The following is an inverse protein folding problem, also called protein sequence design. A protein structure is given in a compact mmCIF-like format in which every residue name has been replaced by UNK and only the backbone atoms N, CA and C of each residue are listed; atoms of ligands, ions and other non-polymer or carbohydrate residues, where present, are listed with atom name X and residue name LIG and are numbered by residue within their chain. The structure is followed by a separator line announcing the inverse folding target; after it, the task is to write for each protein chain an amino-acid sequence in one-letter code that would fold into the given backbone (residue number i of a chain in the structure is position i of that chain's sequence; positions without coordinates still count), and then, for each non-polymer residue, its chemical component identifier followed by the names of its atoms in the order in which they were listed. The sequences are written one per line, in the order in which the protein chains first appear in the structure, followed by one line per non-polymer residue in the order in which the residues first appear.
data_IF_474358824552
#
_entry.id   IF_474358824552
#
_cell.length_a   1.000
_cell.length_b   1.000
_cell.length_c   1.000
_cell.angle_alpha   90.00
_cell.angle_beta   90.00
_cell.angle_gamma   90.00
#
_symmetry.space_group_name_H-M   'P 1'
#
loop_
_entity.id
_entity.type
_entity.pdbx_description
1 polymer ?
#
# COMPACT_ATOMS: atom_id res chain seq x y z
N UNK A 1 11.15 5.56 20.16
CA UNK A 1 9.71 6.53 20.99
C UNK A 1 8.34 5.68 20.61
N UNK A 2 7.52 5.32 21.32
CA UNK A 2 6.23 4.74 21.11
C UNK A 2 5.49 5.89 20.69
N UNK A 3 4.28 5.39 19.27
CA UNK A 3 3.54 6.35 18.60
C UNK A 3 1.89 5.50 18.92
N UNK A 4 1.45 6.27 19.15
CA UNK A 4 -0.14 5.62 19.06
C UNK A 4 -0.89 5.77 17.80
N UNK A 5 -1.62 4.72 17.39
CA UNK A 5 -2.53 5.04 16.43
C UNK A 5 -3.93 5.90 16.48
N UNK A 6 -4.04 7.25 16.46
CA UNK A 6 -4.91 7.79 17.04
C UNK A 6 -5.94 7.73 15.61
N UNK A 7 -5.76 7.92 14.60
CA UNK A 7 -6.88 7.28 13.49
C UNK A 7 -6.31 6.91 12.57
N UNK A 8 -7.47 5.75 11.83
CA UNK A 8 -7.36 5.35 10.75
C UNK A 8 -8.49 5.58 9.57
N UNK A 9 -7.95 4.74 8.12
CA UNK A 9 -8.93 5.26 7.07
C UNK A 9 -7.93 4.60 5.93
N UNK A 10 -9.11 3.58 5.39
CA UNK A 10 -8.52 2.87 4.17
C UNK A 10 -9.65 3.04 2.84
N UNK A 11 -8.46 2.21 1.56
CA UNK A 11 -9.40 2.24 0.25
C UNK A 11 -8.87 0.91 -0.10
N UNK A 12 -9.83 0.04 0.15
CA UNK A 12 -9.51 -1.41 -0.52
C UNK A 12 -10.63 -2.08 -1.73
N UNK A 13 -9.94 -2.98 -2.20
CA UNK A 13 -10.60 -3.74 -2.88
C UNK A 13 -12.31 -4.18 -2.42
N UNK A 14 -12.43 -4.36 -1.32
CA UNK A 14 -13.55 -4.72 -0.49
C UNK A 14 -14.47 -3.46 -0.44
N UNK A 15 -13.84 -2.43 -0.62
CA UNK A 15 -14.39 -0.83 -0.60
C UNK A 15 -14.19 0.05 0.23
N UNK A 16 -14.83 1.13 1.05
CA UNK A 16 -13.77 1.83 1.83
C UNK A 16 -14.88 1.61 3.05
N UNK A 17 -14.05 2.28 4.58
CA UNK A 17 -14.45 2.80 5.50
C UNK A 17 -14.06 1.37 6.60
N UNK A 18 -13.57 2.19 7.86
CA UNK A 18 -12.58 0.77 8.60
C UNK A 18 -13.77 0.05 9.26
N UNK A 19 -15.21 0.53 9.57
CA UNK A 19 -16.31 -0.91 10.14
C UNK A 19 -16.28 -1.66 9.00
N UNK A 20 -17.12 -1.06 7.38
CA UNK A 20 -17.59 -1.73 6.75
C UNK A 20 -16.22 -2.99 5.83
N UNK A 21 -15.23 -2.53 5.62
CA UNK A 21 -14.38 -3.16 5.24
C UNK A 21 -14.02 -4.50 6.17
N UNK A 22 -13.86 -4.20 7.33
CA UNK A 22 -13.58 -4.96 8.89
C UNK A 22 -14.75 -5.73 8.80
N UNK A 23 -15.87 -5.66 8.63
CA UNK A 23 -17.12 -6.55 8.50
C UNK A 23 -16.62 -7.37 7.32
N UNK A 24 -16.68 -7.38 6.32
CA UNK A 24 -16.30 -8.52 5.15
C UNK A 24 -15.07 -8.97 5.16
N UNK A 25 -14.40 -8.61 6.00
CA UNK A 25 -13.12 -9.46 6.25
C UNK A 25 -13.58 -10.42 7.52
N UNK A 26 -14.01 -10.18 8.48
CA UNK A 26 -14.62 -11.08 9.42
C UNK A 26 -15.83 -12.44 8.56
N UNK A 27 -16.24 -12.18 7.84
CA UNK A 27 -17.74 -12.99 6.96
C UNK A 27 -16.69 -13.41 5.82
N UNK A 28 -15.39 -13.36 5.85
CA UNK A 28 -14.62 -13.78 5.00
C UNK A 28 -14.53 -13.71 3.35
N UNK A 29 -14.99 -12.61 3.09
CA UNK A 29 -15.12 -12.05 1.88
C UNK A 29 -13.88 -11.89 0.94
N UNK A 30 -13.95 -12.10 0.14
CA UNK A 30 -12.77 -12.04 -1.21
C UNK A 30 -13.15 -10.70 -2.13
N UNK A 31 -11.91 -10.18 -2.21
CA UNK A 31 -12.53 -9.13 -3.69
C UNK A 31 -12.48 -9.81 -4.82
N UNK A 32 -13.43 -9.84 -5.85
CA UNK A 32 -13.16 -9.88 -6.79
C UNK A 32 -12.62 -9.34 -8.20
N UNK A 33 -12.22 -10.65 -9.07
CA UNK A 33 -11.08 -10.41 -10.02
C UNK A 33 -11.42 -10.04 -10.98
N UNK A 34 -11.08 -8.99 -11.32
CA UNK A 34 -11.19 -7.91 -12.61
C UNK A 34 -10.26 -8.35 -13.52
N UNK A 35 -10.43 -8.32 -14.85
CA UNK A 35 -9.75 -8.92 -15.93
C UNK A 35 -9.15 -7.23 -16.83
N UNK A 36 -8.03 -6.98 -16.38
CA UNK A 36 -6.79 -5.65 -17.31
C UNK A 36 -6.20 -6.53 -17.96
N UNK A 37 -6.37 -5.83 -19.40
CA UNK A 37 -6.11 -6.12 -20.78
C UNK A 37 -5.25 -5.25 -21.43
N UNK A 38 -3.93 -5.60 -21.77
CA UNK A 38 -3.12 -4.96 -22.75
C UNK A 38 -3.66 -4.63 -23.96
N UNK A 39 -3.65 -3.62 -24.16
CA UNK A 39 -4.04 -2.81 -25.35
C UNK A 39 -3.20 -2.73 -26.62
N UNK A 40 -2.19 -3.37 -26.97
CA UNK A 40 -1.34 -3.82 -27.95
C UNK A 40 -0.90 -5.37 -27.89
N UNK A 41 -1.36 -6.00 -27.37
CA UNK A 41 -1.40 -7.45 -27.06
C UNK A 41 -2.95 -8.34 -26.87
N UNK A 42 -2.71 -9.08 -26.88
CA UNK A 42 -3.71 -10.43 -26.69
C UNK A 42 -3.49 -11.04 -24.87
N UNK A 43 -2.74 -10.40 -23.99
CA UNK A 43 -2.14 -10.32 -22.89
C UNK A 43 -3.18 -10.18 -21.75
N UNK A 44 -3.96 -11.37 -21.11
CA UNK A 44 -5.21 -10.44 -19.80
C UNK A 44 -4.58 -10.98 -18.50
N UNK A 45 -4.76 -10.20 -17.48
CA UNK A 45 -4.07 -10.07 -15.97
C UNK A 45 -5.52 -10.40 -15.01
N UNK A 46 -5.16 -11.01 -14.07
CA UNK A 46 -6.53 -10.42 -13.20
C UNK A 46 -5.89 -9.65 -12.10
N UNK A 47 -6.52 -8.48 -11.57
CA UNK A 47 -6.33 -7.83 -10.37
C UNK A 47 -7.69 -7.61 -9.46
N UNK A 48 -7.47 -7.21 -8.11
CA UNK A 48 -8.14 -6.98 -7.22
C UNK A 48 -8.03 -5.09 -6.92
N UNK A 49 -9.73 -4.73 -7.90
CA UNK A 49 -9.47 -3.27 -8.13
C UNK A 49 -10.49 -2.49 -7.58
N UNK A 50 -10.26 -1.02 -6.81
CA UNK A 50 -11.46 -0.67 -6.08
C UNK A 50 -12.12 -0.17 -6.78
N UNK A 51 -13.68 -0.83 -6.03
CA UNK A 51 -15.23 -0.20 -7.05
C UNK A 51 -15.01 1.32 -6.68
N UNK A 52 -15.87 1.59 -7.74
CA UNK A 52 -16.14 3.23 -7.66
C UNK A 52 -16.50 3.44 -6.14
N UNK A 53 -17.81 2.53 -5.91
CA UNK A 53 -18.41 3.34 -4.82
C UNK A 53 -18.08 3.42 -3.88
N UNK A 54 -16.29 2.82 -3.72
CA UNK A 54 -15.21 3.56 -2.66
C UNK A 54 -14.60 4.52 -2.75
N UNK A 55 -14.90 5.61 -3.74
CA UNK A 55 -15.14 7.15 -3.80
C UNK A 55 -15.85 7.96 -3.46
N UNK A 56 -17.39 7.34 -3.50
CA UNK A 56 -18.24 8.37 -3.44
C UNK A 56 -18.42 9.44 -2.23
N UNK A 57 -17.70 8.67 -1.16
CA UNK A 57 -17.71 9.53 0.30
C UNK A 57 -16.67 11.07 0.00
N UNK A 58 -15.77 10.62 -1.27
CA UNK A 58 -14.86 11.66 -1.07
C UNK A 58 -15.48 12.84 -2.12
N UNK A 59 -15.59 13.99 -0.95
CA UNK A 59 -15.93 15.20 -1.27
C UNK A 59 -15.57 15.97 -2.77
N UNK A 60 -16.09 16.33 -3.30
CA UNK A 60 -15.89 17.27 -4.64
C UNK A 60 -14.74 17.89 -4.19
N UNK A 61 -13.22 17.56 -5.20
CA UNK A 61 -12.69 18.75 -4.78
C UNK A 61 -11.57 19.50 -6.54
N UNK A 62 -11.72 20.58 -6.45
CA UNK A 62 -11.46 20.71 -7.65
C UNK A 62 -9.86 20.65 -8.48
N UNK A 63 -8.67 20.28 -6.96
CA UNK A 63 -7.54 19.35 -7.05
C UNK A 63 -7.90 18.58 -7.88
N UNK A 64 -8.92 17.41 -7.73
CA UNK A 64 -9.35 15.69 -7.73
C UNK A 64 -9.47 15.82 -8.56
N UNK A 65 -10.49 16.85 -9.51
CA UNK A 65 -11.34 16.57 -10.55
C UNK A 65 -10.22 16.07 -11.55
N UNK A 66 -9.16 16.38 -11.83
CA UNK A 66 -7.80 15.46 -12.84
C UNK A 66 -6.74 15.06 -11.85
N UNK A 67 -7.03 14.65 -11.10
CA UNK A 67 -5.28 13.72 -10.18
C UNK A 67 -5.79 12.30 -10.27
N UNK A 68 -4.78 11.60 -10.49
CA UNK A 68 -4.65 10.44 -10.29
C UNK A 68 -5.30 9.42 -9.52
N UNK A 69 -5.75 8.01 -10.14
CA UNK A 69 -6.76 7.04 -8.85
C UNK A 69 -5.71 7.02 -7.96
N UNK A 70 -4.43 6.81 -7.77
CA UNK A 70 -3.62 6.80 -6.31
C UNK A 70 -3.77 7.63 -5.69
N UNK A 71 -3.54 9.44 -5.98
CA UNK A 71 -3.96 10.64 -5.44
C UNK A 71 -5.56 10.79 -4.77
N UNK A 72 -6.41 10.17 -5.41
CA UNK A 72 -7.75 10.21 -4.85
C UNK A 72 -8.07 9.03 -3.87
N UNK A 73 -7.48 7.87 -4.16
CA UNK A 73 -7.38 6.78 -3.26
C UNK A 73 -6.75 7.67 -1.72
N UNK A 74 -5.25 7.75 -1.44
CA UNK A 74 -4.76 8.63 -0.98
C UNK A 74 -5.55 9.74 -0.02
N UNK A 75 -6.24 10.98 -1.06
CA UNK A 75 -7.15 11.93 -0.73
C UNK A 75 -8.17 11.50 0.33
N UNK A 76 -9.08 10.35 0.16
CA UNK A 76 -10.49 9.22 0.81
C UNK A 76 -9.53 8.52 2.05
N UNK A 77 -8.28 7.66 2.15
CA UNK A 77 -7.84 7.17 3.27
C UNK A 77 -7.26 8.53 4.16
N UNK A 78 -6.57 9.62 3.70
CA UNK A 78 -6.01 10.44 4.36
C UNK A 78 -7.43 11.25 5.42
N UNK A 79 -8.45 11.50 4.59
CA UNK A 79 -9.56 12.43 5.16
C UNK A 79 -10.14 11.05 5.98
N UNK A 80 -10.63 9.83 5.79
CA UNK A 80 -10.65 9.17 6.65
C UNK A 80 -10.34 8.80 8.14
N UNK A 81 -8.96 8.58 7.91
CA UNK A 81 -7.94 8.46 9.44
C UNK A 81 -8.13 9.96 10.24
N UNK A 82 -7.88 11.25 9.34
CA UNK A 82 -8.21 12.34 10.73
C UNK A 82 -9.85 12.55 11.06
N UNK A 83 -10.53 12.06 10.31
CA UNK A 83 -12.00 11.96 10.67
C UNK A 83 -11.95 11.10 12.20
N UNK A 84 -11.65 9.73 11.68
CA UNK A 84 -11.45 8.93 12.76
C UNK A 84 -10.85 9.25 14.28
N UNK A 85 -10.10 9.90 13.73
CA UNK A 85 -8.92 10.55 14.81
C UNK A 85 -10.01 11.69 15.55
N UNK A 86 -11.42 12.31 15.23
CA UNK A 86 -11.89 13.71 15.51
C UNK A 86 -10.95 14.80 15.55
N UNK A 87 -9.67 14.46 14.47
CA UNK A 87 -8.82 15.94 14.13
C UNK A 87 -8.89 17.01 12.75
N UNK A 88 -9.11 17.99 13.69
CA UNK A 88 -9.90 18.92 12.29
C UNK A 88 -8.31 20.06 11.96
N UNK A 89 -7.68 19.93 10.78
CA UNK A 89 -7.02 20.88 10.41
C UNK A 89 -7.48 22.07 9.78
N UNK A 90 -6.80 23.29 10.61
CA UNK A 90 -6.72 24.63 10.79
C UNK A 90 -5.52 25.37 10.91
N UNK A 91 -5.03 25.96 10.66
CA UNK A 91 -4.15 26.93 10.65
C UNK A 91 -2.86 26.70 11.67
N UNK A 92 -3.08 26.35 12.74
CA UNK A 92 -2.42 26.16 14.50
C UNK A 92 -2.39 24.61 13.85
N UNK A 93 -2.91 23.87 13.56
CA UNK A 93 -2.61 21.97 13.32
C UNK A 93 -1.60 21.76 12.04
N UNK A 94 -2.16 22.87 10.92
CA UNK A 94 -1.72 22.32 9.95
C UNK A 94 -0.19 22.40 10.25
N UNK A 95 0.36 23.35 10.14
CA UNK A 95 1.42 23.22 10.93
C UNK A 95 2.78 22.17 11.54
N UNK A 96 1.43 21.32 12.19
CA UNK A 96 1.84 20.53 13.70
C UNK A 96 1.57 19.28 13.13
N UNK A 97 0.50 19.07 11.97
CA UNK A 97 0.94 17.32 10.95
C UNK A 97 1.63 17.34 10.54
N UNK A 98 2.78 16.50 10.27
CA UNK A 98 3.58 16.06 9.00
C UNK A 98 2.66 14.97 8.15
N UNK A 99 3.47 15.23 7.00
CA UNK A 99 2.60 13.91 5.82
C UNK A 99 3.67 12.93 5.73
N UNK A 100 3.73 11.91 5.84
CA UNK A 100 4.66 10.69 5.60
C UNK A 100 4.11 9.88 4.63
N UNK A 101 4.37 9.95 3.16
CA UNK A 101 3.58 9.56 1.75
C UNK A 101 4.40 7.96 1.75
N UNK A 102 4.11 6.77 1.42
CA UNK A 102 4.73 5.38 1.37
C UNK A 102 4.31 5.04 -0.38
N UNK A 103 4.90 5.03 -1.08
CA UNK A 103 4.81 4.61 -2.57
C UNK A 103 5.67 3.52 -3.39
N UNK A 104 5.20 2.49 -3.96
CA UNK A 104 6.59 1.75 -4.70
C UNK A 104 6.44 1.66 -6.36
N UNK A 105 4.91 1.81 -7.08
CA UNK A 105 5.06 1.66 -8.73
C UNK A 105 4.67 3.32 -9.05
N UNK A 106 4.54 4.31 -8.29
CA UNK A 106 4.32 5.86 -8.80
C UNK A 106 2.76 5.79 -9.89
N UNK A 107 2.59 7.00 -10.17
CA UNK A 107 1.83 7.04 -11.37
C UNK A 107 1.53 6.08 -12.64
N UNK A 108 1.62 5.30 -12.61
CA UNK A 108 1.92 4.30 -13.77
C UNK A 108 0.64 4.52 -15.62
N UNK A 109 -0.48 4.66 -14.72
CA UNK A 109 -1.63 4.93 -15.85
C UNK A 109 -0.76 6.20 -16.07
N UNK A 110 -0.76 7.28 -15.84
CA UNK A 110 -0.77 9.06 -16.07
C UNK A 110 0.73 8.81 -16.54
N UNK A 111 1.86 7.88 -16.37
CA UNK A 111 2.99 7.91 -16.95
C UNK A 111 3.11 7.23 -18.36
N UNK A 112 2.24 6.13 -18.64
CA UNK A 112 1.97 5.59 -19.89
C UNK A 112 1.28 6.58 -20.75
N UNK A 113 0.12 7.35 -20.30
CA UNK A 113 -0.91 8.19 -21.26
C UNK A 113 0.31 9.09 -21.32
N UNK A 114 0.78 10.38 -20.70
CA UNK A 114 1.86 10.78 -21.22
C UNK A 114 2.85 10.50 -22.37
N UNK A 115 3.44 9.71 -21.92
CA UNK A 115 4.16 8.91 -23.28
C UNK A 115 4.04 8.26 -24.29
N UNK A 116 2.71 7.94 -24.08
CA UNK A 116 2.20 7.48 -25.01
C UNK A 116 1.78 8.54 -26.34
N UNK A 117 1.15 10.04 -25.99
CA UNK A 117 0.90 10.96 -26.57
C UNK A 117 2.50 11.29 -27.42
N UNK A 118 3.69 11.33 -26.71
CA UNK A 118 4.47 11.78 -27.30
C UNK A 118 5.32 10.59 -28.37
N UNK A 119 5.27 9.45 -27.74
CA UNK A 119 5.55 8.89 -29.00
C UNK A 119 4.31 8.27 -30.13
N UNK A 120 3.48 8.85 -30.26
CA UNK A 120 2.45 8.70 -31.32
C UNK A 120 2.38 9.70 -31.68
N UNK A 121 2.20 11.10 -31.25
CA UNK A 121 1.99 12.63 -31.91
C UNK A 121 3.45 13.35 -31.79
N UNK A 122 4.59 13.05 -31.22
CA UNK A 122 6.13 14.11 -31.13
C UNK A 122 5.89 14.73 -29.80
N UNK A 123 7.08 15.42 -29.95
CA UNK A 123 7.47 15.79 -28.11
C UNK A 123 6.39 17.11 -28.22
N UNK A 124 5.77 17.55 -29.23
CA UNK A 124 4.79 18.96 -28.83
C UNK A 124 3.40 18.24 -28.23
N UNK A 125 3.35 17.15 -28.21
CA UNK A 125 2.07 16.54 -27.46
C UNK A 125 2.44 16.45 -25.90
N UNK A 126 3.18 16.77 -25.28
CA UNK A 126 3.30 15.90 -23.98
C UNK A 126 3.08 17.32 -23.75
N UNK A 127 1.75 16.61 -22.52
CA UNK A 127 0.46 17.62 -22.04
C UNK A 127 0.94 17.87 -20.52
N UNK A 128 1.30 19.10 -20.40
CA UNK A 128 1.43 19.28 -18.90
C UNK A 128 0.37 19.41 -18.05
N UNK A 129 -0.63 19.01 -17.78
CA UNK A 129 -1.75 18.30 -17.54
C UNK A 129 -1.51 16.81 -16.82
N UNK A 130 -0.64 16.16 -17.70
CA UNK A 130 -0.74 15.09 -17.23
C UNK A 130 0.51 14.59 -16.36
N UNK A 131 2.03 15.28 -17.00
CA UNK A 131 3.17 15.29 -16.23
C UNK A 131 3.41 15.95 -14.69
N UNK A 132 2.35 16.24 -13.98
CA UNK A 132 2.35 16.43 -12.89
C UNK A 132 2.09 15.17 -11.63
N UNK A 133 1.23 14.35 -12.79
CA UNK A 133 0.95 12.97 -12.29
C UNK A 133 1.40 12.03 -12.50
N UNK A 134 3.05 12.02 -13.06
CA UNK A 134 3.64 11.28 -13.13
C UNK A 134 4.90 11.07 -11.96
N UNK A 135 4.93 11.86 -11.36
CA UNK A 135 5.87 12.09 -10.34
C UNK A 135 5.55 11.20 -9.27
N UNK A 136 6.39 10.78 -8.38
CA UNK A 136 6.01 10.05 -7.17
C UNK A 136 5.85 10.76 -6.01
N UNK A 137 5.80 12.13 -6.12
CA UNK A 137 5.48 12.78 -4.94
C UNK A 137 3.73 13.45 -5.03
N UNK A 138 3.12 13.00 -6.42
CA UNK A 138 1.98 13.64 -6.58
C UNK A 138 1.18 13.59 -5.66
N UNK A 139 0.57 12.35 -4.84
CA UNK A 139 -0.59 12.00 -4.51
C UNK A 139 -0.14 12.58 -3.07
N UNK A 140 1.15 12.47 -2.31
CA UNK A 140 1.54 13.74 -1.33
C UNK A 140 0.80 15.23 -1.49
N UNK A 141 1.36 15.44 -2.28
CA UNK A 141 1.06 16.73 -2.79
C UNK A 141 -0.25 17.45 -2.86
N UNK A 142 -0.74 16.29 -3.56
CA UNK A 142 -2.92 16.96 -3.57
C UNK A 142 -3.24 16.69 -2.32
N UNK A 143 -2.98 15.57 -1.70
CA UNK A 143 -3.37 15.28 0.02
C UNK A 143 -2.63 16.19 0.91
N UNK A 144 -1.55 16.93 1.39
CA UNK A 144 -0.80 18.03 1.51
C UNK A 144 -2.17 19.01 1.50
N UNK A 145 -2.25 19.17 0.29
CA UNK A 145 -2.94 20.83 -0.15
C UNK A 145 -4.55 20.86 -0.39
N UNK A 146 -4.62 19.48 -0.34
CA UNK A 146 -6.56 19.60 0.35
C UNK A 146 -6.53 19.85 1.23
N UNK A 147 -6.09 18.96 2.52
CA UNK A 147 -6.13 19.12 3.96
C UNK A 147 -5.80 20.48 4.51
N UNK A 148 -4.56 21.17 3.37
CA UNK A 148 -3.91 22.44 4.14
C UNK A 148 -2.73 21.91 4.99
N UNK A 149 -2.11 21.09 5.55
CA UNK A 149 -0.92 20.70 5.80
C UNK A 149 0.06 21.65 5.30
N UNK A 150 0.27 22.03 6.27
CA UNK A 150 1.72 22.90 5.87
C UNK A 150 3.26 22.68 6.64
N UNK A 151 3.09 21.92 7.61
CA UNK A 151 3.99 20.98 8.11
C UNK A 151 5.19 19.97 7.32
N UNK A 152 6.01 19.51 7.34
CA UNK A 152 6.94 18.63 6.81
C UNK A 152 6.55 17.25 5.87
N UNK A 153 6.25 17.57 4.56
CA UNK A 153 6.08 16.54 3.24
C UNK A 153 6.91 15.60 3.20
N UNK A 154 6.87 14.42 3.38
CA UNK A 154 7.81 13.66 2.74
C UNK A 154 7.26 12.45 1.49
N UNK A 155 7.61 11.82 0.41
CA UNK A 155 7.31 11.11 -0.28
C UNK A 155 8.35 9.82 0.03
N UNK A 156 8.38 8.41 0.23
CA UNK A 156 9.34 7.24 0.17
C UNK A 156 8.66 6.80 -0.91
N UNK A 157 9.93 6.18 -1.53
CA UNK A 157 9.69 5.32 -2.58
C UNK A 157 10.64 4.03 -2.30
N UNK A 158 9.80 2.82 -2.16
CA UNK A 158 10.42 1.66 -1.85
C UNK A 158 9.54 0.38 -2.60
N UNK A 159 9.58 -0.83 -1.59
CA UNK A 159 9.31 -1.89 -2.44
C UNK A 159 7.81 -2.35 -0.96
N UNK A 160 7.67 -3.70 -1.03
CA UNK A 160 6.39 -3.89 -0.37
C UNK A 160 6.68 -3.43 1.13
N UNK A 161 8.13 -3.23 1.68
CA UNK A 161 8.34 -3.31 3.22
C UNK A 161 8.18 -1.58 2.99
N UNK A 162 7.93 -0.49 1.93
CA UNK A 162 8.15 0.69 2.21
C UNK A 162 6.71 1.19 3.23
N UNK A 163 5.64 0.62 3.26
CA UNK A 163 5.20 1.52 4.76
C UNK A 163 5.23 1.22 6.10
N UNK A 164 5.89 0.20 6.68
CA UNK A 164 6.86 -0.23 7.36
C UNK A 164 7.70 0.72 7.60
N UNK A 165 8.75 1.22 6.79
CA UNK A 165 9.63 2.12 6.67
C UNK A 165 9.09 3.66 6.46
N UNK A 166 8.21 4.13 6.26
CA UNK A 166 7.21 5.41 6.38
C UNK A 166 6.93 5.25 7.96
N UNK A 167 6.07 4.10 8.67
CA UNK A 167 6.03 4.21 10.29
C UNK A 167 7.49 4.56 10.87
N UNK A 168 8.48 4.16 10.46
CA UNK A 168 9.70 4.54 11.03
C UNK A 168 10.08 5.87 10.97
N UNK A 169 10.07 6.19 9.38
CA UNK A 169 10.17 7.92 9.08
C UNK A 169 9.44 8.49 9.77
N UNK A 170 8.20 8.10 10.47
CA UNK A 170 7.53 8.85 11.12
C UNK A 170 8.03 8.93 12.71
N UNK A 171 8.50 8.24 13.09
CA UNK A 171 8.63 7.92 14.40
C UNK A 171 10.26 8.76 14.45
N UNK A 172 10.86 8.80 13.44
CA UNK A 172 11.97 9.81 13.50
C UNK A 172 11.64 11.22 13.35
N UNK A 173 10.09 11.24 12.80
CA UNK A 173 10.05 12.98 12.55
C UNK A 173 9.05 13.20 13.88
N UNK A 174 8.21 12.57 14.65
CA UNK A 174 7.79 12.50 15.46
C UNK A 174 8.63 12.57 16.66
N UNK A 175 10.04 12.16 16.76
CA UNK A 175 11.14 13.09 17.85
C UNK A 175 11.05 14.34 18.02
N UNK A 176 10.93 15.11 16.51
CA UNK A 176 10.54 16.38 16.73
C UNK A 176 9.29 17.31 17.87
N UNK A 177 9.48 17.11 18.55
CA UNK A 177 8.21 18.39 19.08
C UNK A 177 7.44 19.36 18.80
N UNK A 178 7.90 19.83 18.03
CA UNK A 178 7.24 21.04 16.57
C UNK A 178 5.77 19.97 15.90
N UNK A 179 6.03 18.41 15.55
CA UNK A 179 4.76 18.11 15.28
C UNK A 179 4.27 17.46 16.23
N UNK A 180 2.62 17.45 16.68
CA UNK A 180 1.54 16.56 17.23
C UNK A 180 1.13 15.30 16.45
N UNK A 181 0.95 15.42 15.37
CA UNK A 181 0.70 14.15 14.21
C UNK A 181 1.46 13.89 12.97
N UNK A 182 1.72 13.01 12.84
CA UNK A 182 2.10 12.23 11.52
C UNK A 182 1.16 11.41 11.34
N UNK A 183 0.65 12.13 9.74
CA UNK A 183 -0.20 11.21 8.58
C UNK A 183 0.82 10.64 7.89
N UNK A 184 0.56 8.89 7.91
CA UNK A 184 1.05 8.08 7.13
C UNK A 184 0.03 7.40 6.20
N UNK A 185 0.55 7.57 4.96
CA UNK A 185 -0.56 7.24 3.63
C UNK A 185 0.42 6.62 2.93
N UNK A 186 0.08 5.18 2.61
CA UNK A 186 0.59 4.44 1.41
C UNK A 186 -0.27 4.32 0.08
N UNK A 187 -0.26 4.12 -0.92
CA UNK A 187 -1.19 4.08 -1.52
C UNK A 187 -0.76 3.44 -3.13
N UNK A 188 -1.27 2.60 -3.94
CA UNK A 188 -0.79 1.93 -5.32
C UNK A 188 -2.13 2.42 -5.90
N UNK A 189 -1.65 2.27 -7.40
CA UNK A 189 -2.66 1.83 -8.02
C UNK A 189 -2.09 0.78 -9.22
N UNK A 190 -3.11 0.20 -9.90
CA UNK A 190 -2.96 -1.31 -10.70
C UNK A 190 -3.04 -0.93 -12.35
N UNK A 191 -1.99 -1.48 -13.13
CA UNK A 191 -2.29 -1.19 -14.55
C UNK A 191 -2.02 -2.62 -15.28
N UNK A 192 -2.22 -2.89 -16.09
CA UNK A 192 -1.66 -3.92 -17.10
C UNK A 192 -0.37 -3.67 -17.15
N UNK A 193 0.57 -3.00 -17.62
CA UNK A 193 1.96 -3.35 -18.03
C UNK A 193 2.59 -3.31 -16.71
N UNK A 194 1.82 -2.80 -15.59
CA UNK A 194 2.35 -3.03 -13.77
C UNK A 194 2.73 -4.76 -13.93
N UNK A 195 1.31 -5.17 -13.96
CA UNK A 195 0.78 -7.20 -14.02
C UNK A 195 1.86 -7.69 -14.78
N UNK A 196 1.91 -7.38 -15.99
CA UNK A 196 3.94 -7.74 -17.22
C UNK A 196 4.66 -7.74 -16.45
N UNK A 197 5.02 -6.90 -15.80
CA UNK A 197 6.39 -6.40 -14.87
C UNK A 197 6.42 -7.83 -13.83
N UNK A 198 5.79 -7.70 -13.01
CA UNK A 198 5.52 -8.87 -12.18
C UNK A 198 5.25 -9.83 -12.23
N UNK A 199 4.68 -10.16 -13.61
CA UNK A 199 4.39 -11.73 -14.04
C UNK A 199 6.20 -12.12 -14.45
N UNK A 200 6.84 -11.21 -15.09
CA UNK A 200 8.31 -11.40 -15.83
C UNK A 200 9.03 -11.81 -14.50
N UNK A 201 8.63 -11.37 -13.44
CA UNK A 201 9.91 -11.19 -12.24
C UNK A 201 9.05 -12.70 -11.57
N UNK A 202 8.35 -13.31 -12.24
CA UNK A 202 7.41 -14.67 -11.54
C UNK A 202 7.10 -14.18 -10.51
N UNK A 203 6.55 -13.04 -10.19
CA UNK A 203 5.87 -12.71 -8.93
C UNK A 203 4.09 -12.69 -8.66
N UNK A 204 3.89 -12.60 -10.14
CA UNK A 204 2.42 -12.26 -10.28
C UNK A 204 1.69 -14.42 -10.74
N UNK A 205 0.93 -14.62 -10.24
CA UNK A 205 -0.34 -15.61 -10.71
C UNK A 205 -1.18 -15.00 -11.61
N UNK A 206 -2.29 -15.82 -12.96
CA UNK A 206 -3.33 -15.43 -13.27
C UNK A 206 -4.23 -15.41 -12.64
N UNK A 207 -4.61 -15.88 -12.10
CA UNK A 207 -6.06 -16.09 -11.57
C UNK A 207 -6.19 -16.27 -9.81
N UNK A 208 -7.26 -15.79 -9.28
CA UNK A 208 -7.58 -15.82 -7.81
C UNK A 208 -7.49 -17.24 -7.80
N UNK A 209 -7.76 -18.11 -6.31
CA UNK A 209 -7.18 -17.29 -5.28
C UNK A 209 -5.64 -17.05 -4.49
N UNK A 210 -5.65 -15.79 -4.46
CA UNK A 210 -3.96 -15.65 -3.54
C UNK A 210 -3.78 -17.38 -2.63
N UNK A 211 -2.58 -17.63 -2.47
CA UNK A 211 -2.56 -18.93 -1.97
C UNK A 211 -1.18 -18.78 -1.03
N UNK A 212 -1.67 -18.29 0.26
CA UNK A 212 0.05 -17.93 1.48
C UNK A 212 0.15 -19.06 1.61
N UNK A 213 1.61 -19.09 1.99
CA UNK A 213 2.25 -20.38 2.09
C UNK A 213 2.64 -21.86 1.78
N UNK A 214 1.66 -21.46 0.69
CA UNK A 214 1.76 -22.84 -0.61
C UNK A 214 2.83 -23.47 -1.13
N UNK A 215 3.15 -24.52 -1.09
CA UNK A 215 4.41 -25.34 -1.96
C UNK A 215 3.85 -25.77 -3.07
N UNK A 216 4.55 -25.90 -3.97
CA UNK A 216 5.23 -24.72 -4.44
C UNK A 216 4.47 -23.13 -4.90
N UNK A 217 4.60 -22.45 -4.34
CA UNK A 217 4.91 -20.76 -4.49
C UNK A 217 4.27 -20.56 -5.92
N UNK A 218 2.91 -20.34 -5.69
CA UNK A 218 1.99 -19.67 -7.46
C UNK A 218 2.29 -18.51 -7.40
N UNK A 219 2.60 -17.32 -6.42
CA UNK A 219 2.50 -16.20 -6.96
C UNK A 219 1.17 -15.55 -6.45
N UNK A 220 0.93 -13.97 -6.35
CA UNK A 220 0.33 -12.90 -6.00
C UNK A 220 -0.63 -12.90 -6.66
N UNK A 221 -1.82 -12.18 -6.62
CA UNK A 221 -2.29 -10.68 -7.25
C UNK A 221 -2.25 -9.62 -6.94
N UNK A 222 -1.86 -8.86 -7.68
CA UNK A 222 -1.91 -7.11 -7.45
C UNK A 222 -3.25 -6.22 -7.11
N UNK A 223 -3.02 -5.51 -6.71
CA UNK A 223 -4.20 -4.80 -6.34
C UNK A 223 -4.04 -3.63 -5.74
N UNK A 224 -5.06 -2.63 -5.75
CA UNK A 224 -4.97 -0.96 -5.74
C UNK A 224 -5.81 -0.26 -4.62
N UNK A 225 -5.58 0.73 -4.16
CA UNK A 225 -5.85 1.22 -3.19
C UNK A 225 -5.19 1.97 -1.94
N UNK A 226 -5.67 2.29 -1.08
CA UNK A 226 -4.36 3.52 -0.33
C UNK A 226 -4.75 2.87 1.12
N UNK A 227 -4.20 3.07 2.28
CA UNK A 227 -4.10 3.24 3.80
C UNK A 227 -3.51 4.15 3.97
N UNK A 228 -4.23 4.61 5.86
CA UNK A 228 -3.88 5.96 6.60
C UNK A 228 -3.96 6.00 7.76
N UNK A 229 -2.85 6.03 8.55
CA UNK A 229 -3.01 6.34 10.03
C UNK A 229 -2.20 7.69 10.04
N UNK A 230 -3.14 7.95 11.21
CA UNK A 230 -2.72 9.21 11.89
C UNK A 230 -1.99 9.08 13.66
N UNK A 231 -0.58 9.03 13.56
CA UNK A 231 -0.27 8.48 14.78
C UNK A 231 0.22 9.89 15.55
N UNK A 232 -0.37 9.45 16.40
CA UNK A 232 0.09 10.61 17.88
C UNK A 232 1.42 9.86 19.04
N UNK A 233 1.51 10.80 19.86
CA UNK A 233 2.70 10.70 21.26
C UNK A 233 1.84 10.00 22.32
N UNK A 234 0.24 9.76 22.04
CA UNK A 234 -0.43 9.19 23.34
C UNK A 234 -1.90 8.63 22.83
N UNK A 235 -2.41 7.59 23.15
CA UNK A 235 -3.63 6.68 22.60
C UNK A 235 -3.35 5.42 22.74
N UNK A 236 -3.79 4.53 22.07
CA UNK A 236 -3.95 3.13 21.92
C UNK A 236 -4.56 2.77 20.69
N UNK A 237 -3.92 1.93 19.74
CA UNK A 237 -3.01 0.70 20.32
C UNK A 237 -1.72 1.53 20.02
N UNK A 238 -0.50 1.31 20.72
CA UNK A 238 0.90 1.73 20.59
C UNK A 238 1.26 0.73 19.61
N UNK A 239 2.42 1.38 18.82
CA UNK A 239 3.57 1.02 18.19
C UNK A 239 5.08 1.16 19.02
N UNK A 240 4.96 0.18 19.62
CA UNK A 240 6.37 0.44 20.81
C UNK A 240 7.24 0.12 19.96
N UNK A 241 7.82 -1.07 19.25
CA UNK A 241 9.11 -1.36 18.22
C UNK A 241 8.82 -1.15 16.76
N UNK A 242 9.28 -0.47 15.73
CA UNK A 242 9.84 -0.63 14.59
C UNK A 242 11.32 -0.97 14.31
N UNK A 243 11.69 -2.07 13.08
CA UNK A 243 12.52 -2.48 12.70
C UNK A 243 12.42 -2.19 11.25
N UNK A 244 13.60 -1.25 10.53
CA UNK A 244 13.25 -0.53 9.34
C UNK A 244 13.61 -1.80 7.95
N UNK A 245 13.46 -3.25 8.41
CA UNK A 245 13.74 -4.45 7.40
C UNK A 245 15.40 -4.15 6.94
N UNK A 246 15.11 -5.40 5.96
CA UNK A 246 16.64 -5.76 5.96
C UNK A 246 16.41 -5.98 3.85
N UNK A 247 17.48 -6.03 3.57
CA UNK A 247 18.16 -6.10 2.39
C UNK A 247 18.75 -7.48 1.87
N UNK A 248 18.35 -8.02 0.92
CA UNK A 248 19.54 -9.09 0.35
C UNK A 248 19.44 -9.16 -1.10
N UNK A 249 20.97 -9.85 -1.56
CA UNK A 249 21.06 -9.79 -3.17
C UNK A 249 20.58 -11.20 -3.28
N UNK A 250 20.29 -12.04 -2.59
CA UNK A 250 20.38 -13.46 -3.35
C UNK A 250 18.50 -14.10 -2.02
N UNK A 251 18.05 -14.67 -2.59
CA UNK A 251 16.82 -15.38 -2.00
C UNK A 251 17.21 -16.31 -0.95
N UNK A 252 18.02 -16.84 -0.87
CA UNK A 252 18.69 -17.87 0.07
C UNK A 252 19.14 -16.61 1.59
N UNK A 253 19.12 -15.69 1.64
CA UNK A 253 19.13 -14.40 2.61
C UNK A 253 18.29 -14.31 3.39
N UNK A 254 17.04 -14.36 2.80
CA UNK A 254 15.80 -13.41 3.36
C UNK A 254 15.34 -14.13 5.00
N UNK A 255 15.57 -15.45 4.85
CA UNK A 255 15.81 -16.34 5.82
C UNK A 255 15.97 -15.78 7.14
N UNK A 256 17.48 -15.59 6.99
CA UNK A 256 18.21 -15.04 7.93
C UNK A 256 18.18 -13.86 8.61
N UNK A 257 17.62 -12.92 7.24
CA UNK A 257 17.07 -11.50 7.88
C UNK A 257 16.17 -11.54 8.06
N UNK A 258 15.32 -12.28 8.04
CA UNK A 258 13.92 -12.25 8.75
C UNK A 258 14.39 -12.83 10.45
N UNK A 259 14.89 -13.81 10.96
CA UNK A 259 15.09 -14.32 12.12
C UNK A 259 15.75 -12.87 12.88
N UNK A 260 16.24 -12.15 11.88
CA UNK A 260 17.39 -10.96 12.57
C UNK A 260 16.26 -10.42 13.38
N UNK A 261 15.64 -10.12 12.55
CA UNK A 261 14.27 -8.72 12.26
C UNK A 261 13.37 -9.35 13.70
N UNK A 262 13.18 -10.46 13.56
CA UNK A 262 12.20 -10.77 14.22
C UNK A 262 12.88 -11.07 16.01
N UNK A 263 13.99 -11.35 16.01
CA UNK A 263 14.99 -11.48 17.17
C UNK A 263 15.02 -9.90 17.44
N UNK A 264 14.84 -9.27 17.37
CA UNK A 264 15.14 -7.56 17.25
C UNK A 264 13.68 -6.82 17.86
N UNK A 265 12.63 -7.73 17.41
CA UNK A 265 11.04 -7.31 17.84
C UNK A 265 10.55 -8.26 18.77
N UNK A 266 10.87 -9.61 19.34
CA UNK A 266 10.69 -10.49 20.04
C UNK A 266 11.03 -10.05 21.24
N UNK A 267 10.96 -9.17 22.25
CA UNK A 267 11.35 -9.01 23.67
C UNK A 267 10.65 -9.04 24.28
N UNK A 268 9.52 -9.30 23.64
CA UNK A 268 8.08 -9.76 24.58
C UNK A 268 7.08 -10.77 23.93
N UNK A 269 6.53 -11.43 24.44
CA UNK A 269 5.77 -12.84 23.91
C UNK A 269 4.98 -11.97 22.72
N UNK A 270 4.70 -11.87 21.62
CA UNK A 270 4.47 -11.73 20.59
C UNK A 270 2.61 -13.40 20.59
N UNK A 271 1.58 -12.47 20.35
CA UNK A 271 0.61 -13.36 20.40
C UNK A 271 0.63 -13.66 19.00
N UNK A 272 0.50 -12.83 17.98
CA UNK A 272 -0.29 -13.33 16.56
C UNK A 272 0.82 -11.77 15.56
N UNK A 273 1.18 -12.09 14.68
CA UNK A 273 1.74 -11.62 13.83
C UNK A 273 0.73 -11.71 12.13
N UNK A 274 1.23 -10.79 11.53
CA UNK A 274 0.52 -10.06 9.99
C UNK A 274 1.29 -10.42 9.50
N UNK A 275 1.44 -11.42 8.65
CA UNK A 275 1.87 -11.81 7.94
C UNK A 275 2.13 -10.78 6.28
N UNK A 276 3.43 -10.71 5.53
CA UNK A 276 3.86 -10.41 4.40
C UNK A 276 3.53 -11.16 3.05
N UNK A 277 2.72 -12.82 3.88
CA UNK A 277 2.87 -13.52 2.76
C UNK A 277 1.45 -13.33 2.09
N UNK A 278 2.16 -13.30 0.69
CA UNK A 278 0.85 -13.60 -0.64
C UNK A 278 0.99 -14.10 -1.53
N UNK A 279 1.41 -15.42 -1.71
CA UNK A 279 1.74 -16.81 -2.56
C UNK A 279 3.11 -16.77 -3.35
N UNK A 280 3.90 -15.75 -2.85
CA UNK A 280 5.12 -16.09 -3.56
C UNK A 280 6.50 -17.27 -2.70
N UNK A 281 7.74 -16.87 -3.34
CA UNK A 281 9.06 -17.52 -2.31
C UNK A 281 9.12 -16.86 -1.31
N UNK A 282 8.83 -15.70 -0.82
CA UNK A 282 9.03 -14.60 0.04
C UNK A 282 8.85 -15.56 1.65
N UNK A 283 7.38 -16.09 1.42
CA UNK A 283 6.16 -17.09 2.29
C UNK A 283 6.79 -18.27 2.89
N UNK A 284 8.03 -18.71 2.36
CA UNK A 284 8.50 -20.02 3.05
C UNK A 284 9.64 -19.41 3.74
N UNK A 285 10.75 -18.25 3.39
CA UNK A 285 11.51 -17.70 3.82
C UNK A 285 11.21 -17.24 5.67
N UNK A 286 9.44 -16.74 5.59
CA UNK A 286 8.81 -16.42 6.96
C UNK A 286 8.39 -17.17 7.50
N UNK A 287 7.93 -17.87 6.94
CA UNK A 287 7.19 -19.36 7.37
C UNK A 287 8.27 -20.09 8.23
N UNK A 288 9.73 -19.84 7.58
CA UNK A 288 10.68 -20.84 8.03
C UNK A 288 11.30 -20.11 9.77
N UNK A 289 11.21 -18.75 9.68
CA UNK A 289 11.73 -17.62 10.50
C UNK A 289 11.27 -17.44 11.77
N UNK A 290 9.73 -17.68 11.37
CA UNK A 290 8.44 -17.60 12.41
C UNK A 290 8.57 -19.08 13.27
N UNK A 291 8.50 -20.33 12.62
CA UNK A 291 8.74 -21.17 13.41
C UNK A 291 10.10 -21.80 14.43
N UNK A 292 10.97 -20.53 14.05
CA UNK A 292 11.78 -20.68 14.60
C UNK A 292 12.11 -19.94 15.94
N UNK A 293 11.69 -18.40 15.78
CA UNK A 293 11.75 -17.58 16.49
C UNK A 293 10.87 -16.98 17.04
N UNK A 294 9.40 -17.19 16.87
CA UNK A 294 7.98 -17.42 17.60
C UNK A 294 7.59 -18.50 17.67
N UNK A 295 7.53 -19.67 17.99
CA UNK A 295 6.81 -21.13 17.72
C UNK A 295 5.47 -20.56 18.21
N UNK A 296 4.31 -20.74 17.70
CA UNK A 296 2.98 -20.85 18.44
C UNK A 296 1.90 -19.21 18.22
N UNK A 297 2.95 -18.18 17.76
CA UNK A 297 2.17 -17.41 17.30
C UNK A 297 0.96 -17.80 16.63
N UNK A 298 -0.36 -17.01 16.17
CA UNK A 298 -0.85 -16.91 15.40
C UNK A 298 -0.28 -16.49 13.95
N UNK A 299 -0.72 -16.96 13.10
CA UNK A 299 -0.11 -16.40 11.57
C UNK A 299 -1.29 -15.55 10.60
N UNK A 300 -1.78 -14.79 10.69
CA UNK A 300 -2.60 -13.70 9.60
C UNK A 300 -2.27 -13.11 8.39
N UNK A 301 -2.35 -13.25 7.20
CA UNK A 301 -2.40 -12.14 6.15
C UNK A 301 -3.62 -12.08 5.58
N UNK A 302 -3.88 -10.81 5.49
CA UNK A 302 -5.23 -10.59 4.32
C UNK A 302 -4.76 -10.25 2.94
N UNK A 303 -4.01 -10.30 2.54
CA UNK A 303 -3.40 -10.45 0.94
C UNK A 303 -4.64 -11.95 0.15
N UNK A 304 -5.03 -12.96 0.67
CA UNK A 304 -5.90 -13.51 0.25
C UNK A 304 -7.58 -13.10 -0.47
N UNK A 305 -8.26 -11.99 0.20
CA UNK A 305 -9.13 -11.10 0.91
C UNK A 305 -8.46 -9.97 -0.14
N UNK A 306 -7.69 -9.06 -0.10
CA UNK A 306 -7.67 -7.73 -0.63
C UNK A 306 -6.32 -8.08 -1.67
N UNK A 307 -5.42 -8.87 -1.82
CA UNK A 307 -4.35 -9.11 -3.01
C UNK A 307 -3.07 -8.11 -2.46
N UNK A 308 -2.21 -8.06 -3.35
CA UNK A 308 -1.06 -7.20 -2.89
C UNK A 308 -0.33 -5.82 -3.61
N UNK A 309 -0.81 -4.95 -2.40
CA UNK A 309 -0.81 -3.77 -2.62
C UNK A 309 0.30 -2.57 -2.17
N UNK A 310 1.71 -3.12 -2.52
CA UNK A 310 2.62 -3.18 -2.28
C UNK A 310 2.76 -1.43 -1.48
N UNK A 311 2.75 -0.51 -1.58
CA UNK A 311 2.73 0.45 -0.50
C UNK A 311 1.67 0.68 0.57
N UNK A 312 0.60 0.46 0.03
CA UNK A 312 -0.60 0.46 0.74
C UNK A 312 -0.97 -0.82 1.50
N UNK A 313 -0.30 -2.05 1.32
CA UNK A 313 -0.61 -3.48 1.50
C UNK A 313 -0.18 -3.02 3.25
N UNK A 314 1.19 -2.43 3.68
CA UNK A 314 1.67 -2.54 5.02
C UNK A 314 0.80 -1.56 5.91
N UNK A 315 -0.08 -0.70 5.15
CA UNK A 315 -0.80 0.07 6.14
C UNK A 315 -1.93 -0.53 6.27
N UNK A 316 -2.20 -1.28 5.34
CA UNK A 316 -3.36 -2.26 5.24
C UNK A 316 -3.61 -3.51 7.09
N UNK A 317 -2.03 -3.50 6.89
CA UNK A 317 -1.68 -4.78 8.07
C UNK A 317 -2.02 -4.16 9.14
N UNK A 318 -1.31 -2.49 9.38
CA UNK A 318 -1.50 -1.71 10.23
C UNK A 318 -2.80 -1.82 11.28
N UNK A 319 -3.36 -1.30 9.85
CA UNK A 319 -5.24 -1.08 10.41
C UNK A 319 -5.52 -2.14 11.25
N UNK A 320 -5.20 -3.59 9.95
CA UNK A 320 -6.53 -4.65 10.57
C UNK A 320 -5.16 -5.49 12.11
N UNK A 321 -4.29 -5.03 12.23
CA UNK A 321 -3.21 -5.41 13.87
C UNK A 321 -4.25 -4.40 14.61
N UNK A 322 -4.41 -3.28 14.68
CA UNK A 322 -5.15 -2.28 15.49
C UNK A 322 -6.41 -2.86 15.97
N UNK A 323 -7.07 -2.94 14.94
CA UNK A 323 -8.53 -3.19 15.05
C UNK A 323 -8.27 -4.74 15.41
N UNK A 324 -7.42 -6.02 15.13
CA UNK A 324 -7.56 -6.97 15.73
C UNK A 324 -7.11 -6.62 17.85
N UNK A 325 -6.38 -6.17 17.99
CA UNK A 325 -5.90 -5.35 18.74
C UNK A 325 -7.15 -5.25 20.01
N UNK A 326 -7.79 -3.53 19.02
CA UNK A 326 -9.18 -3.49 19.72
C UNK A 326 -10.15 -4.05 19.89
N UNK A 327 -10.30 -5.35 18.89
CA UNK A 327 -11.71 -5.71 19.04
C UNK A 327 -11.33 -7.68 19.65
N UNK A 328 -10.34 -7.24 19.58
CA UNK A 328 -10.24 -9.00 20.52
C UNK A 328 -10.19 -10.15 19.25
N UNK A 329 -10.64 -10.02 18.36
CA UNK A 329 -10.86 -11.00 17.06
C UNK A 329 -9.61 -11.04 15.88
N UNK A 330 -9.83 -12.15 15.13
CA UNK A 330 -9.01 -12.06 13.71
C UNK A 330 -9.97 -12.36 12.60
N UNK A 331 -9.90 -12.12 11.22
CA UNK A 331 -11.03 -12.58 10.89
C UNK A 331 -10.21 -13.98 10.31
N UNK A 332 -11.28 -15.01 9.26
CA UNK A 332 -10.96 -16.03 9.09
C UNK A 332 -9.77 -15.72 8.23
N UNK A 333 -8.69 -17.24 8.15
CA UNK A 333 -7.54 -16.79 7.27
C UNK A 333 -8.20 -17.26 5.80
N UNK A 334 -8.30 -16.96 4.90
CA UNK A 334 -8.50 -17.25 3.32
C UNK A 334 -7.39 -18.38 2.62
N UNK A 335 -7.70 -19.40 2.09
CA UNK A 335 -7.14 -20.21 1.11
C UNK A 335 -5.55 -20.56 1.51
N UNK A 336 -5.11 -21.05 3.18
CA UNK A 336 -4.39 -21.10 4.01
C UNK A 336 -4.47 -22.36 4.21
N UNK A 337 -3.70 -23.58 4.28
CA UNK A 337 -3.83 -25.09 4.96
C UNK A 337 -3.30 -24.85 6.68
N UNK A 338 -3.47 -23.73 6.89
CA UNK A 338 -2.96 -23.60 7.97
C UNK A 338 -4.50 -23.51 9.39
N UNK A 339 -4.41 -25.02 9.93
CA UNK A 339 -5.53 -25.43 10.12
C UNK A 339 -5.90 -24.33 11.35
N UNK A 340 -7.03 -23.51 12.04
CA UNK A 340 -7.40 -23.42 12.98
C UNK A 340 -8.17 -21.93 13.24
N UNK A 341 -9.52 -21.60 13.51
CA UNK A 341 -10.39 -19.86 13.97
C UNK A 341 -9.18 -19.62 14.48
N UNK A 342 -8.71 -18.42 14.49
CA UNK A 342 -7.66 -17.81 15.34
C UNK A 342 -8.30 -16.92 15.88
N UNK A 343 -8.55 -17.24 17.55
CA UNK A 343 -8.72 -16.63 18.59
C UNK A 343 -7.60 -16.14 19.49
N UNK A 344 -7.30 -14.81 19.59
CA UNK A 344 -6.69 -13.80 19.88
C UNK A 344 -7.12 -14.05 21.49
N UNK A 345 -6.33 -14.63 22.52
CA UNK A 345 -6.61 -14.86 23.83
C UNK A 345 -6.36 -13.60 24.46
N UNK A 346 -8.05 -13.03 24.76
CA UNK A 346 -8.25 -11.75 25.36
C UNK A 346 -7.49 -11.55 26.69
N UNK A 347 -6.83 -12.31 27.36
CA UNK A 347 -7.00 -12.96 29.03
C UNK A 347 -5.69 -12.11 29.37
N UNK A 348 -4.74 -11.14 28.11
CA UNK A 348 -3.37 -10.07 28.61
C UNK A 348 -4.20 -8.88 28.01
N UNK A 349 -5.34 -8.56 27.20
CA UNK A 349 -6.08 -7.18 26.96
C UNK A 349 -6.85 -6.56 28.32
N UNK A 350 -5.28 -6.56 29.07
CA UNK A 350 -6.38 -5.34 30.51
C UNK A 350 -6.31 -3.65 29.60
N UNK A 351 -7.41 -3.68 28.85
CA UNK A 351 -7.51 -2.48 28.62
C UNK A 351 -8.42 -2.19 30.27
N UNK A 352 -8.10 -1.25 30.56
CA UNK A 352 -8.25 -0.12 31.69
C UNK A 352 -9.51 0.87 30.91
N UNK A 353 -11.08 0.60 30.55
CA UNK A 353 -12.09 1.03 29.90
C UNK A 353 -12.32 1.63 31.36
N UNK A 354 -12.23 2.92 31.96
CA UNK A 354 -13.15 3.18 32.70
C UNK A 354 -14.05 4.08 31.85
N UNK A 355 -14.94 3.98 31.65
CA UNK A 355 -16.65 5.39 30.95
C UNK A 355 -16.82 5.36 29.19
N UNK A 356 -16.83 4.73 28.54
CA UNK A 356 -18.18 4.82 28.18
C UNK A 356 -19.14 4.08 27.23
N UNK A 357 -20.16 4.68 28.07
CA UNK A 357 -21.56 3.79 27.96
C UNK A 357 -22.06 4.29 26.29
N UNK A 358 -21.74 3.26 25.60
CA UNK A 358 -22.57 3.73 24.38
C UNK A 358 -23.93 2.83 24.63
N UNK A 359 -24.66 3.68 24.96
CA UNK A 359 -26.43 2.87 24.64
C UNK A 359 -26.74 1.83 23.52
N UNK A 360 -26.96 1.07 23.18
CA UNK A 360 -27.15 0.46 22.03
C UNK A 360 -28.60 0.43 22.02
N UNK A 361 -29.27 1.19 20.89
CA UNK A 361 -30.75 1.21 20.92
C UNK A 361 -30.91 0.76 19.66
N UNK A 362 -32.64 -0.29 19.85
CA UNK A 362 -32.16 -1.43 18.57
C UNK A 362 -32.90 -1.06 18.12
N UNK A 363 -32.46 -1.18 15.96
CA UNK A 363 -33.01 -0.92 14.97
C UNK A 363 -34.17 -1.77 15.20
N UNK A 364 -35.45 -1.34 14.23
CA UNK A 364 -36.38 -2.56 14.01
C UNK A 364 -36.23 -3.21 12.80
N UNK A 365 -36.59 -4.35 12.95
CA UNK A 365 -37.06 -4.82 11.33
C UNK A 365 -37.98 -4.54 10.50
N UNK A 366 -37.49 -4.97 9.15
CA UNK A 366 -38.67 -4.68 8.42
C UNK A 366 -38.26 -5.53 7.16
N UNK A 367 -38.60 -6.60 7.04
CA UNK A 367 -39.85 -7.83 6.08
C UNK A 367 -39.77 -7.06 4.21
N UNK A 368 -39.11 -8.50 3.93
CA UNK A 368 -39.36 -9.13 2.55
C UNK A 368 -40.94 -8.01 1.72
N UNK A 369 -40.11 -8.12 0.84
CA UNK A 369 -40.99 -7.67 -0.56
C UNK A 369 -40.34 -8.21 -1.82
N UNK A 370 -40.67 -9.50 -2.42
CA UNK A 370 -40.33 -10.74 -3.77
C UNK A 370 -41.53 -9.63 -4.86
N UNK A 371 -41.37 -9.24 -6.00
CA UNK A 371 -42.17 -9.44 -7.07
C UNK A 371 -41.11 -9.17 -8.21
N UNK A 372 -40.24 -10.14 -9.23
CA UNK A 372 -40.68 -10.84 -10.08
C UNK A 372 -41.65 -10.08 -11.82
N UNK A 373 -40.18 -10.26 -12.60
CA UNK A 373 -40.98 -10.77 -13.92
C UNK A 373 -40.63 -9.32 -14.54
N UNK A 374 -40.19 -9.48 -16.27
CA UNK A 374 -40.38 -9.87 -17.11
C UNK A 374 -39.53 -9.37 -18.54
N UNK A 375 -38.89 -10.80 -19.13
CA UNK A 375 -38.49 -10.63 -20.44
C UNK A 375 -37.92 -9.15 -21.53
N UNK A 376 -37.37 -9.39 -22.35
CA UNK A 376 -37.21 -9.38 -23.31
C UNK A 376 -35.49 -10.02 -24.06
N UNK A 377 -35.62 -10.45 -24.94
CA UNK A 377 -34.20 -10.98 -25.86
C UNK A 377 -34.52 -10.59 -27.02
N UNK A 378 -33.67 -10.35 -27.62
CA UNK A 378 -33.51 -9.85 -29.39
C UNK A 378 -32.11 -10.21 -29.72
N UNK A 379 -31.77 -11.34 -30.27
CA UNK A 379 -31.10 -12.04 -31.27
C UNK A 379 -30.31 -10.84 -32.17
N UNK A 380 -29.04 -11.73 -32.35
CA UNK A 380 -27.83 -11.19 -33.32
C UNK A 380 -27.96 -11.67 -35.07
N UNK A 381 -27.46 -10.91 -36.05
CA UNK A 381 -27.04 -11.78 -37.16
C UNK A 381 -25.88 -11.75 -37.38
N UNK A 382 -25.37 -12.79 -37.86
CA UNK A 382 -23.88 -13.66 -38.19
C UNK A 382 -23.62 -12.82 -39.92
N UNK A 383 -22.27 -13.31 -40.00
CA UNK A 383 -21.08 -13.56 -41.29
C UNK A 383 -20.45 -12.43 -41.38
N UNK A 384 -19.50 -12.88 -42.06
CA UNK A 384 -18.47 -14.01 -42.36
C UNK A 384 -17.21 -13.89 -43.14
N UNK A 385 -16.14 -14.64 -43.33
CA UNK A 385 -14.86 -14.74 -44.01
C UNK A 385 -13.62 -14.13 -44.04
N UNK A 386 -12.95 -15.02 -43.85
CA UNK A 386 -11.42 -14.83 -43.87
C UNK A 386 -10.78 -14.14 -45.29
N UNK A 387 -9.28 -14.15 -46.11
CA UNK A 387 -8.50 -15.11 -46.12
C UNK A 387 -6.85 -14.63 -45.40
N UNK A 388 -5.94 -15.45 -44.72
CA UNK A 388 -4.67 -15.54 -44.75
C UNK A 388 -3.75 -15.13 -45.89
N UNK A 389 -2.95 -14.66 -45.66
CA UNK A 389 -1.47 -15.49 -45.56
C UNK A 389 -0.26 -14.04 -44.68
N UNK A 390 0.99 -15.16 -44.60
CA UNK A 390 2.23 -14.65 -44.05
C UNK A 390 3.17 -14.07 -43.65
N UNK A 391 4.07 -12.98 -42.98
CA UNK A 391 5.66 -13.17 -43.13
C UNK A 391 6.61 -13.00 -42.30
N UNK A 392 7.49 -13.79 -42.15
CA UNK A 392 8.70 -13.61 -41.73
C UNK A 392 8.93 -13.07 -40.34
N UNK A 393 9.64 -14.04 -39.48
CA UNK A 393 10.99 -13.73 -38.24
C UNK A 393 11.74 -12.72 -38.69
N UNK A 394 12.23 -12.06 -37.93
CA UNK A 394 13.94 -11.41 -38.10
C UNK A 394 14.22 -10.94 -36.78
N UNK A 395 15.20 -11.64 -35.78
CA UNK A 395 15.65 -11.65 -35.26
C UNK A 395 16.46 -10.08 -34.51
N UNK A 396 16.05 -9.75 -33.03
CA UNK A 396 16.66 -8.68 -32.58
C UNK A 396 17.69 -9.16 -30.84
N UNK A 397 19.21 -9.15 -31.93
CA UNK A 397 20.34 -9.32 -31.24
C UNK A 397 20.63 -8.06 -29.96
N UNK A 398 20.77 -8.98 -28.69
CA UNK A 398 21.26 -7.96 -27.43
C UNK A 398 21.95 -7.17 -27.64
N UNK A 399 22.32 -5.72 -27.58
CA UNK A 399 23.31 -4.75 -27.57
C UNK A 399 22.94 -4.08 -26.17
N UNK A 400 24.18 -4.48 -25.49
CA UNK A 400 24.02 -3.63 -23.70
C UNK A 400 23.63 -1.95 -24.16
N UNK A 401 23.09 -1.22 -23.30
CA UNK A 401 22.78 0.29 -23.15
C UNK A 401 23.75 0.56 -21.56
N UNK A 402 24.84 0.77 -21.29
CA UNK A 402 25.49 1.53 -19.94
C UNK A 402 24.45 2.87 -20.36
N UNK A 403 24.17 3.31 -18.87
CA UNK A 403 23.72 4.59 -18.81
C UNK A 403 24.29 4.97 -17.69
N UNK A 404 24.67 6.38 -17.98
CA UNK A 404 25.76 6.94 -16.89
C UNK A 404 24.83 7.26 -15.67
N UNK A 405 25.29 7.40 -14.72
CA UNK A 405 24.85 8.14 -13.37
C UNK A 405 25.69 9.37 -13.64
N UNK A 406 25.12 10.51 -13.36
CA UNK A 406 25.93 11.84 -13.32
C UNK A 406 25.24 13.16 -11.98
N UNK A 407 25.12 12.51 -10.49
CA UNK A 407 24.95 13.69 -10.00
C UNK A 407 26.58 14.18 -9.00
N UNK A 408 26.78 15.17 -9.48
CA UNK A 408 27.81 16.20 -8.89
C UNK A 408 26.80 17.03 -8.15
N UNK A 409 27.16 16.72 -6.65
CA UNK A 409 26.98 18.42 -6.07
C UNK A 409 28.04 18.79 -4.94
N UNK A 410 28.90 19.98 -5.79
CA UNK A 410 29.84 20.38 -4.89
C UNK A 410 28.67 21.63 -4.12
N UNK A 411 29.19 21.20 -2.85
CA UNK A 411 29.07 22.74 -1.94
C UNK A 411 29.91 22.77 -0.60
N UNK A 412 30.38 23.81 -1.09
CA UNK A 412 31.79 24.46 0.02
C UNK A 412 31.26 24.89 1.11
N UNK A 413 31.86 24.60 2.37
CA UNK A 413 32.42 25.52 3.33
C UNK A 413 33.10 26.28 3.46
N UNK A 414 33.15 27.95 3.90
CA UNK A 414 33.87 28.64 4.30
C UNK A 414 34.14 29.03 5.76
N UNK A 415 35.38 29.46 6.16
CA UNK A 415 36.24 30.28 7.27
C UNK A 415 36.85 29.33 8.72
N UNK A 416 37.96 29.12 8.93
CA UNK A 416 38.60 30.39 9.50
C UNK A 416 40.57 31.13 8.86
N UNK A 417 40.94 31.48 8.75
CA UNK A 417 42.42 31.85 8.88
C UNK A 417 43.31 31.45 9.28
N UNK A 418 44.36 31.10 8.98
CA UNK A 418 45.80 31.24 9.84
C UNK A 418 47.02 30.40 9.26
N UNK A 419 47.72 31.97 8.67
CA UNK A 419 49.17 32.16 9.00
C UNK A 419 49.77 31.18 7.89
N UNK A 420 50.40 31.02 6.98
CA UNK A 420 51.70 30.86 5.96
C UNK A 420 53.07 31.04 6.35
N UNK A 421 54.18 30.03 6.38
CA UNK A 421 55.44 30.19 5.86
C UNK A 421 56.14 30.17 4.82
N UNK A 422 56.61 30.31 3.75
CA UNK A 422 57.14 29.58 2.74
C UNK A 422 58.43 29.08 2.89
N UNK A 423 58.84 27.81 2.29
CA UNK A 423 59.91 27.10 1.71
C UNK A 423 60.00 26.32 0.36
N UNK A 424 60.58 27.36 -0.10
CA UNK A 424 61.81 27.15 -1.30
C UNK A 424 61.86 25.91 -2.11
N UNK A 425 62.51 26.03 -3.17
CA UNK A 425 63.37 25.33 -3.95
C UNK A 425 62.81 24.47 -5.21
N UNK A 426 62.44 24.84 -6.09
CA UNK A 426 63.39 24.86 -7.35
C UNK A 426 64.02 24.06 -7.92
N UNK A 427 63.31 23.22 -9.05
CA UNK A 427 64.17 22.73 -10.55
C UNK A 427 63.28 22.90 -11.73
#
# INVERSE_FOLDING_TARGET
MSLAIAGMGWITPLGSGVDAVWNCLLCGEQACGEKITEQLGKQSYTAFRVPESALTSLTPHPRLRRASVISRFAAAAGFEALKNAGVNVDEKTAERIALVFAISNGGVIYTKRFYRSIVESGAQSASPLLFPETVFNAPASHLAAILGVTGAVYTLVGDGAVGLLAIKMAEDVMANATFDYCLVVGAEEVDWLLCDAYRRWRLLRFEPPVEPFRQPARGMILSEGAGAVLLAREGSPMIERINPGGHYRKRAEAEEILKRILSDLNETRIDFVLSSANGTFVDEAERKALAQVIPGALVYTPKPALGESVGAAGMWQIIIAALALRRGELPPLLHAELSSQLRISTARLSLPCQSCFYRSSPLPRASVWSEARSKRQRTLPSRSHLPDKPRTREGWRRREVMWPFMWATQISTPITPNTIPPHTKSS
#
